data_IF_549375550165
#
_entry.id   IF_549375550165
#
_cell.length_a   1.000
_cell.length_b   1.000
_cell.length_c   1.000
_cell.angle_alpha   90.00
_cell.angle_beta   90.00
_cell.angle_gamma   90.00
#
_symmetry.space_group_name_H-M   'P 1'
#
loop_
_entity.id
_entity.type
_entity.pdbx_description
1 polymer ?
#
# COMPACT_ATOMS: atom_id res chain seq x y z
N UNK A 1 58.19 -9.46 -45.83
CA UNK A 1 57.07 -8.47 -45.81
C UNK A 1 55.86 -9.35 -46.09
N UNK A 2 54.51 -9.38 -45.65
CA UNK A 2 53.61 -10.07 -45.65
C UNK A 2 52.46 -9.86 -44.63
N UNK A 3 51.59 -8.73 -44.46
CA UNK A 3 50.77 -7.97 -43.51
C UNK A 3 50.15 -9.16 -42.62
N UNK A 4 50.28 -8.89 -41.27
CA UNK A 4 49.22 -9.24 -40.47
C UNK A 4 48.02 -8.51 -39.94
N UNK A 5 46.87 -9.24 -40.61
CA UNK A 5 45.59 -8.84 -41.03
C UNK A 5 45.42 -8.46 -39.31
N UNK A 6 44.82 -6.97 -39.20
CA UNK A 6 44.01 -6.69 -37.70
C UNK A 6 42.44 -7.34 -37.59
N UNK A 7 42.09 -7.86 -36.46
CA UNK A 7 40.80 -7.75 -36.08
C UNK A 7 40.20 -6.76 -35.85
N UNK A 8 38.54 -6.21 -36.56
CA UNK A 8 37.57 -5.23 -36.39
C UNK A 8 37.59 -5.49 -34.60
N UNK A 9 37.54 -4.55 -34.17
CA UNK A 9 37.24 -4.52 -32.52
C UNK A 9 35.60 -4.03 -32.28
N UNK A 10 35.25 -4.50 -31.62
CA UNK A 10 34.51 -4.00 -30.57
C UNK A 10 33.36 -3.04 -31.11
N UNK A 11 33.11 -2.63 -32.06
CA UNK A 11 32.26 -1.76 -32.28
C UNK A 11 30.55 -2.19 -32.39
N UNK A 12 30.30 -3.85 -32.51
CA UNK A 12 28.98 -3.95 -31.44
C UNK A 12 28.68 -4.23 -30.19
N UNK A 13 29.67 -4.78 -30.10
CA UNK A 13 29.33 -4.26 -28.18
C UNK A 13 29.29 -2.94 -27.44
N UNK A 14 29.60 -2.18 -27.85
CA UNK A 14 29.04 -0.95 -27.62
C UNK A 14 27.68 -0.03 -28.27
N UNK A 15 27.35 -0.97 -29.57
CA UNK A 15 26.20 -0.44 -29.82
C UNK A 15 24.78 -1.36 -29.58
N UNK A 16 25.47 -2.51 -28.93
CA UNK A 16 24.04 -3.41 -28.03
C UNK A 16 24.24 -2.84 -26.47
N UNK A 17 25.15 -2.03 -25.89
CA UNK A 17 24.66 -1.82 -24.75
C UNK A 17 24.41 -0.02 -24.79
N UNK A 18 24.25 0.67 -25.77
CA UNK A 18 23.69 1.76 -26.74
C UNK A 18 22.17 1.22 -26.57
N UNK A 19 22.04 0.65 -27.26
CA UNK A 19 20.59 -0.12 -27.91
C UNK A 19 19.50 -0.49 -26.63
N UNK A 20 20.24 -1.20 -25.62
CA UNK A 20 19.31 -1.53 -24.39
C UNK A 20 19.11 -0.51 -23.59
N UNK A 21 20.17 1.09 -23.59
CA UNK A 21 19.85 2.01 -22.58
C UNK A 21 19.20 2.61 -23.61
N UNK A 22 19.21 2.93 -24.98
CA UNK A 22 17.88 4.02 -25.71
C UNK A 22 16.54 3.39 -25.65
N UNK A 23 16.22 1.91 -26.15
CA UNK A 23 15.12 1.63 -25.79
C UNK A 23 14.49 1.91 -24.44
N UNK A 24 15.47 1.36 -23.51
CA UNK A 24 14.88 2.11 -22.04
C UNK A 24 14.82 3.64 -21.88
N UNK A 25 15.27 4.69 -22.59
CA UNK A 25 15.22 5.74 -23.04
C UNK A 25 13.70 6.32 -23.65
N UNK A 26 13.81 5.80 -24.68
CA UNK A 26 12.66 6.27 -25.91
C UNK A 26 10.97 5.47 -25.19
N UNK A 27 10.87 4.38 -24.62
CA UNK A 27 10.31 3.95 -23.77
C UNK A 27 9.17 4.92 -22.83
N UNK A 28 10.43 5.76 -22.44
CA UNK A 28 10.21 6.38 -20.81
C UNK A 28 9.44 7.86 -21.78
N UNK A 29 9.52 8.40 -22.42
CA UNK A 29 9.47 9.64 -22.87
C UNK A 29 8.01 10.14 -23.92
N UNK A 30 7.46 8.83 -23.78
CA UNK A 30 6.07 9.28 -24.76
C UNK A 30 4.81 9.28 -23.49
N UNK A 31 4.89 9.29 -22.27
CA UNK A 31 3.64 9.81 -21.07
C UNK A 31 4.13 10.81 -20.39
N UNK A 32 4.52 12.31 -20.62
CA UNK A 32 5.29 13.30 -19.89
C UNK A 32 4.04 14.45 -20.19
N UNK A 33 2.50 14.17 -20.72
CA UNK A 33 1.85 15.45 -20.87
C UNK A 33 0.51 15.83 -20.03
N UNK A 34 0.52 15.01 -19.16
CA UNK A 34 -0.88 14.50 -18.23
C UNK A 34 -0.68 14.73 -16.74
N UNK A 35 0.18 15.26 -16.35
CA UNK A 35 0.94 15.31 -14.95
C UNK A 35 1.38 16.94 -14.42
N UNK A 36 0.75 18.10 -14.92
CA UNK A 36 0.71 19.47 -14.47
C UNK A 36 -0.50 20.03 -14.40
N UNK A 37 -0.93 19.95 -12.84
CA UNK A 37 -1.49 20.62 -12.21
C UNK A 37 -1.98 20.19 -11.14
N UNK A 38 -1.56 20.42 -10.01
CA UNK A 38 -2.23 20.57 -8.77
C UNK A 38 -1.15 21.07 -7.54
N UNK A 39 -0.61 22.21 -7.79
CA UNK A 39 0.13 22.67 -6.15
C UNK A 39 -0.98 23.24 -5.73
N UNK A 40 -1.60 22.88 -4.58
CA UNK A 40 -1.60 23.89 -2.79
C UNK A 40 -2.41 23.27 -2.32
N UNK A 41 -2.07 22.69 -1.09
CA UNK A 41 -2.43 22.98 -0.02
C UNK A 41 -1.80 22.55 1.56
N UNK A 42 -1.80 23.27 3.09
CA UNK A 42 -0.26 23.04 3.59
C UNK A 42 -0.53 21.33 4.20
N UNK A 43 0.67 20.29 3.49
CA UNK A 43 0.55 19.25 4.21
C UNK A 43 1.39 19.20 5.42
N UNK A 44 0.88 19.14 6.99
CA UNK A 44 2.11 18.77 7.58
C UNK A 44 2.36 16.74 7.59
N UNK A 45 4.11 16.83 7.45
CA UNK A 45 4.13 15.25 6.60
C UNK A 45 5.04 15.23 7.96
N UNK A 46 5.02 14.02 8.26
CA UNK A 46 5.75 13.19 9.24
C UNK A 46 7.13 12.63 8.33
N UNK A 47 8.45 13.33 8.16
CA UNK A 47 9.27 12.45 7.95
C UNK A 47 10.06 11.14 8.58
N UNK A 48 9.48 10.23 7.63
CA UNK A 48 9.96 8.73 8.41
C UNK A 48 11.75 8.88 8.56
N UNK A 49 11.83 8.76 9.68
CA UNK A 49 13.78 8.85 9.42
C UNK A 49 14.14 7.37 8.87
N UNK A 50 14.92 7.28 8.25
CA UNK A 50 15.55 6.14 7.40
C UNK A 50 16.14 4.84 8.43
N UNK A 51 15.22 4.12 8.68
CA UNK A 51 16.42 2.56 9.01
C UNK A 51 16.74 2.03 8.18
N UNK A 52 18.37 2.51 8.49
CA UNK A 52 19.34 1.32 8.26
C UNK A 52 19.53 0.16 8.44
N UNK A 53 19.13 -0.99 7.95
CA UNK A 53 19.00 -2.43 8.64
C UNK A 53 20.72 -2.61 7.98
N UNK A 54 21.86 -2.99 8.56
CA UNK A 54 22.84 -3.02 8.49
C UNK A 54 23.04 -4.81 8.34
N UNK A 55 22.55 -5.64 7.40
CA UNK A 55 23.30 -6.92 7.73
C UNK A 55 24.46 -7.58 6.92
N UNK A 56 25.15 -8.27 7.68
CA UNK A 56 26.92 -8.42 7.21
C UNK A 56 26.29 -9.50 6.08
N UNK A 57 27.28 -9.06 5.35
CA UNK A 57 27.14 -10.21 4.19
C UNK A 57 28.03 -9.35 2.49
N UNK A 58 29.01 -8.88 2.84
CA UNK A 58 29.14 -8.25 1.61
C UNK A 58 29.61 -9.45 0.32
N UNK A 59 28.21 -9.54 -0.48
CA UNK A 59 28.32 -10.06 -1.52
C UNK A 59 28.86 -9.21 -2.92
N UNK A 60 29.62 -9.41 -3.70
CA UNK A 60 30.24 -8.98 -4.83
C UNK A 60 28.71 -7.90 -5.37
N UNK A 61 28.08 -8.50 -5.59
CA UNK A 61 26.63 -8.54 -6.28
C UNK A 61 26.25 -6.61 -5.46
N UNK A 62 26.26 -7.12 -3.95
CA UNK A 62 25.94 -6.11 -2.82
C UNK A 62 26.46 -4.56 -3.62
N UNK A 63 28.25 -4.63 -3.89
CA UNK A 63 29.18 -3.31 -4.68
C UNK A 63 28.83 -3.42 -5.57
N UNK A 64 28.56 -3.91 -6.76
CA UNK A 64 27.95 -3.19 -8.26
C UNK A 64 26.22 -2.81 -8.18
N UNK A 65 25.42 -2.67 -7.12
CA UNK A 65 24.41 -2.08 -6.59
C UNK A 65 24.90 -0.57 -6.68
N UNK A 66 25.50 -0.73 -5.31
CA UNK A 66 26.31 0.28 -4.94
C UNK A 66 26.96 1.10 -5.26
N UNK A 67 27.90 0.35 -6.75
CA UNK A 67 28.34 1.59 -7.86
C UNK A 67 27.11 1.89 -8.55
N UNK A 68 25.91 1.43 -8.94
CA UNK A 68 24.95 2.13 -10.08
C UNK A 68 24.75 2.95 -8.84
N UNK A 69 24.23 3.24 -7.59
CA UNK A 69 23.57 3.46 -6.58
C UNK A 69 24.24 5.13 -6.63
N UNK A 70 25.40 5.14 -6.18
CA UNK A 70 26.42 6.06 -5.88
C UNK A 70 27.13 7.16 -7.13
N UNK A 71 27.11 6.45 -8.55
CA UNK A 71 27.71 6.85 -9.48
C UNK A 71 26.97 7.21 -10.85
N UNK A 72 25.55 6.29 -11.02
CA UNK A 72 24.75 5.87 -12.09
C UNK A 72 23.28 6.80 -11.98
N UNK A 73 22.70 5.98 -10.69
CA UNK A 73 21.16 6.99 -10.17
C UNK A 73 20.59 8.09 -10.50
N UNK A 74 21.87 8.95 -10.13
CA UNK A 74 21.92 10.54 -9.96
C UNK A 74 21.65 11.20 -11.38
N UNK A 75 22.38 10.74 -12.27
CA UNK A 75 22.73 10.86 -13.54
C UNK A 75 21.33 10.98 -14.02
N UNK A 76 20.38 10.04 -13.93
CA UNK A 76 19.45 10.31 -14.82
C UNK A 76 18.17 11.41 -14.33
N UNK A 77 17.85 11.73 -15.47
CA UNK A 77 16.40 13.12 -15.38
C UNK A 77 15.33 12.32 -14.35
N UNK A 78 15.09 11.10 -14.71
CA UNK A 78 13.55 10.38 -14.08
C UNK A 78 14.19 9.30 -12.99
N UNK A 79 13.48 9.27 -11.87
CA UNK A 79 13.99 8.49 -10.75
C UNK A 79 12.58 7.76 -11.02
N UNK A 80 13.19 6.27 -10.25
CA UNK A 80 12.40 5.44 -9.65
C UNK A 80 11.10 5.55 -9.19
N UNK A 81 9.97 5.36 -9.88
CA UNK A 81 8.40 5.87 -9.85
C UNK A 81 7.89 4.68 -8.91
N UNK A 82 9.04 3.90 -7.86
CA UNK A 82 8.20 2.84 -7.37
C UNK A 82 8.95 2.83 -5.99
N UNK A 83 8.48 2.46 -4.29
CA UNK A 83 9.27 2.61 -3.21
C UNK A 83 9.22 1.06 -2.53
N UNK A 84 10.60 0.49 -2.11
CA UNK A 84 12.07 1.37 -2.41
C UNK A 84 12.10 1.03 -4.00
N UNK A 85 13.45 2.09 -4.44
CA UNK A 85 13.50 2.05 -5.80
C UNK A 85 13.64 0.35 -6.23
N UNK A 86 13.91 0.61 -7.24
CA UNK A 86 14.70 -1.22 -8.43
C UNK A 86 15.60 -1.21 -7.60
N UNK A 87 16.71 -0.55 -7.61
CA UNK A 87 18.21 -0.95 -7.00
C UNK A 87 18.26 -0.88 -5.08
N UNK A 88 16.83 -0.28 -5.11
CA UNK A 88 16.93 -0.98 -3.13
C UNK A 88 16.11 -2.10 -2.86
N UNK A 89 15.10 -2.34 -3.67
CA UNK A 89 14.77 -3.90 -4.13
C UNK A 89 15.61 -4.78 -4.28
N UNK A 90 16.53 -4.22 -5.33
CA UNK A 90 17.32 -5.48 -6.14
C UNK A 90 18.58 -5.88 -4.52
N UNK A 91 19.09 -5.03 -4.16
CA UNK A 91 19.56 -4.93 -2.45
C UNK A 91 19.17 -5.92 -1.79
N UNK A 92 17.69 -5.74 -1.43
CA UNK A 92 17.28 -6.37 -0.19
C UNK A 92 16.88 -7.98 -0.66
N UNK A 93 16.65 -7.66 -2.10
CA UNK A 93 16.36 -9.47 -2.32
C UNK A 93 17.77 -10.23 -2.58
N UNK A 94 18.94 -9.56 -2.87
CA UNK A 94 20.27 -10.27 -2.58
C UNK A 94 20.56 -10.60 -0.98
N UNK A 95 20.48 -9.35 -0.41
CA UNK A 95 21.14 -9.21 1.04
C UNK A 95 19.76 -11.17 1.44
N UNK A 96 18.51 -11.00 0.81
CA UNK A 96 18.04 -11.98 1.45
C UNK A 96 17.47 -13.13 0.89
N UNK A 97 18.35 -13.25 -0.18
CA UNK A 97 18.32 -14.75 -0.48
C UNK A 97 19.44 -15.02 -1.78
N UNK A 98 20.08 -16.55 -2.20
CA UNK A 98 21.02 -16.50 -3.06
C UNK A 98 20.68 -15.87 -4.34
N UNK A 99 21.87 -15.77 -5.33
CA UNK A 99 21.92 -15.44 -6.08
C UNK A 99 20.76 -15.33 -7.20
N UNK A 100 20.35 -16.75 -7.73
CA UNK A 100 19.79 -16.87 -8.83
C UNK A 100 18.31 -16.06 -8.16
N UNK A 101 17.57 -16.79 -7.43
CA UNK A 101 16.30 -16.18 -6.77
C UNK A 101 16.36 -14.72 -6.54
N UNK A 102 17.02 -13.96 -6.18
CA UNK A 102 17.84 -12.36 -6.01
C UNK A 102 17.74 -12.04 -6.97
N UNK A 103 18.10 -12.39 -8.63
CA UNK A 103 18.16 -12.38 -9.83
C UNK A 103 17.16 -12.12 -10.75
N UNK A 104 16.37 -13.32 -10.73
CA UNK A 104 15.44 -13.39 -10.93
C UNK A 104 14.24 -12.18 -10.48
N UNK A 105 14.18 -12.21 -9.16
CA UNK A 105 13.04 -11.08 -8.44
C UNK A 105 13.72 -9.65 -8.64
N UNK A 106 14.88 -8.94 -8.94
CA UNK A 106 15.77 -8.05 -9.22
C UNK A 106 15.22 -8.06 -11.19
N UNK A 107 14.98 -8.92 -11.47
CA UNK A 107 14.38 -8.82 -13.02
C UNK A 107 13.19 -8.93 -13.05
N UNK A 108 12.40 -9.57 -12.30
CA UNK A 108 10.61 -9.52 -12.40
C UNK A 108 10.13 -7.90 -12.05
N UNK A 109 10.71 -7.28 -10.88
CA UNK A 109 10.95 -6.01 -10.24
C UNK A 109 11.23 -4.80 -11.76
N UNK A 110 12.26 -5.04 -12.37
CA UNK A 110 12.27 -4.59 -13.41
C UNK A 110 11.15 -4.04 -14.67
N UNK A 111 11.01 -5.40 -14.97
CA UNK A 111 9.93 -5.37 -16.24
C UNK A 111 8.45 -4.76 -16.34
N UNK A 112 8.24 -4.61 -14.45
CA UNK A 112 6.69 -4.07 -14.22
C UNK A 112 7.34 -2.33 -13.51
N UNK A 113 8.36 -2.14 -13.44
CA UNK A 113 8.50 -0.65 -13.23
C UNK A 113 8.05 0.23 -13.97
N UNK A 114 7.46 0.90 -13.10
CA UNK A 114 6.40 2.08 -13.76
C UNK A 114 5.35 2.09 -14.38
N UNK A 115 4.81 0.62 -14.32
CA UNK A 115 3.67 0.49 -14.75
C UNK A 115 2.49 -0.08 -14.12
N UNK A 116 1.07 -0.51 -14.48
CA UNK A 116 0.03 -0.69 -13.88
C UNK A 116 0.02 -0.43 -12.78
N UNK A 117 -0.12 0.70 -12.76
CA UNK A 117 -0.33 1.86 -11.09
C UNK A 117 -1.55 1.14 -9.91
N UNK A 118 -2.57 0.99 -10.68
CA UNK A 118 -4.09 0.63 -10.06
C UNK A 118 -3.83 -0.69 -9.29
N UNK A 119 -2.59 -1.53 -9.10
CA UNK A 119 -2.58 -2.68 -8.70
C UNK A 119 -1.59 -2.45 -7.40
N UNK A 120 -0.67 -1.40 -7.12
CA UNK A 120 -0.13 -0.89 -6.10
C UNK A 120 -0.26 0.51 -5.12
N UNK A 121 -0.45 0.11 -4.04
CA UNK A 121 -0.72 1.91 -3.10
C UNK A 121 0.58 2.49 -3.13
N UNK A 122 -0.32 3.71 -3.09
CA UNK A 122 0.67 4.88 -2.94
C UNK A 122 1.92 5.14 -1.74
N UNK A 123 2.76 5.82 -1.79
CA UNK A 123 3.48 6.23 -0.51
C UNK A 123 4.02 7.40 -0.90
N UNK A 124 4.11 8.62 0.34
CA UNK A 124 4.40 10.21 0.20
C UNK A 124 5.74 10.39 0.45
N UNK A 125 6.94 10.26 -0.62
CA UNK A 125 8.13 10.33 0.02
C UNK A 125 8.95 11.88 -0.12
N UNK A 126 10.24 11.99 0.45
CA UNK A 126 10.40 13.54 0.32
C UNK A 126 10.75 14.34 -1.54
N UNK A 127 10.42 12.95 -2.30
CA UNK A 127 10.58 13.48 -4.26
C UNK A 127 9.11 13.31 -4.29
N UNK A 128 8.39 13.09 -3.48
CA UNK A 128 6.84 12.76 -4.33
C UNK A 128 6.23 11.55 -3.89
N UNK A 129 5.04 11.61 -4.43
CA UNK A 129 4.39 9.97 -4.67
C UNK A 129 5.54 8.46 -5.39
N UNK A 130 5.74 8.00 -4.59
CA UNK A 130 5.94 6.71 -5.36
C UNK A 130 4.63 5.18 -5.07
N UNK A 131 5.18 4.00 -6.19
CA UNK A 131 4.29 3.29 -6.27
C UNK A 131 4.93 2.18 -4.62
N UNK A 132 4.10 1.97 -3.84
CA UNK A 132 4.77 1.31 -2.65
C UNK A 132 4.81 -0.52 -2.88
N UNK A 133 5.90 -0.77 -2.92
CA UNK A 133 5.68 -2.41 -3.42
C UNK A 133 7.38 -3.18 -2.83
N UNK A 134 7.42 -3.91 -1.63
CA UNK A 134 8.61 -4.01 -1.06
C UNK A 134 8.89 -5.89 -1.48
N UNK A 135 9.87 -6.67 -1.38
CA UNK A 135 10.14 -8.14 -1.63
C UNK A 135 9.50 -8.34 -0.23
N UNK A 136 8.76 -9.34 -1.18
CA UNK A 136 8.18 -10.65 -0.37
C UNK A 136 8.41 -10.86 1.24
N UNK A 137 9.85 -10.97 2.04
CA UNK A 137 10.08 -11.36 2.81
C UNK A 137 10.59 -10.38 3.71
N UNK A 138 10.09 -8.97 3.83
CA UNK A 138 9.87 -8.09 4.18
C UNK A 138 8.60 -7.57 4.74
N UNK A 139 8.09 -7.29 6.02
CA UNK A 139 6.99 -7.14 6.26
C UNK A 139 6.29 -5.96 5.32
N UNK A 140 4.97 -6.07 4.87
CA UNK A 140 4.35 -5.12 4.29
C UNK A 140 4.90 -3.14 5.36
N UNK A 141 5.18 -2.37 5.07
CA UNK A 141 5.10 -1.05 5.56
C UNK A 141 3.80 -0.13 5.69
N UNK A 142 3.35 -0.35 6.20
CA UNK A 142 1.81 -0.05 6.84
C UNK A 142 1.61 1.52 7.04
N UNK A 143 2.82 1.87 8.11
CA UNK A 143 2.99 3.03 8.09
C UNK A 143 3.54 4.31 6.78
N UNK A 144 3.86 3.44 6.30
CA UNK A 144 4.74 4.57 4.97
C UNK A 144 2.83 4.01 3.75
N UNK A 145 2.14 4.21 4.30
CA UNK A 145 0.82 4.00 3.32
C UNK A 145 0.14 5.26 3.03
N UNK A 146 0.18 5.79 2.28
CA UNK A 146 -0.52 7.36 2.06
C UNK A 146 -1.97 7.40 1.87
N UNK A 147 -2.28 7.91 3.09
CA UNK A 147 -4.04 8.14 3.16
C UNK A 147 -4.46 9.29 3.07
N UNK A 148 -6.02 9.76 2.55
CA UNK A 148 -5.92 11.01 2.35
C UNK A 148 -6.31 11.51 4.03
N UNK A 149 -6.72 12.86 3.72
CA UNK A 149 -6.75 13.85 5.22
C UNK A 149 -8.37 13.15 5.31
N UNK A 150 -8.18 13.12 6.70
CA UNK A 150 -9.39 12.59 7.71
C UNK A 150 -9.81 13.61 8.09
N UNK A 151 -11.21 14.39 8.16
CA UNK A 151 -11.82 14.75 9.38
C UNK A 151 -12.23 14.61 10.34
N UNK A 152 -12.17 14.95 11.69
CA UNK A 152 -12.70 14.39 12.82
C UNK A 152 -13.28 15.46 13.41
N UNK A 153 -14.84 14.82 13.89
CA UNK A 153 -15.45 15.85 14.90
C UNK A 153 -15.70 15.20 16.25
N UNK A 154 -15.67 16.71 16.83
CA UNK A 154 -16.23 16.70 18.64
C UNK A 154 -17.26 15.89 19.05
N UNK A 155 -17.07 15.01 19.60
CA UNK A 155 -18.24 14.51 20.29
C UNK A 155 -18.95 15.32 21.32
N UNK A 156 -20.19 15.17 21.48
CA UNK A 156 -20.85 16.49 21.98
C UNK A 156 -22.39 15.15 23.10
N UNK A 157 -22.35 15.44 24.05
CA UNK A 157 -23.55 14.47 24.45
C UNK A 157 -24.91 16.12 25.10
N UNK A 158 -25.75 15.52 25.74
CA UNK A 158 -26.96 16.23 26.18
C UNK A 158 -27.05 16.97 27.32
N UNK A 159 -25.70 17.31 27.63
CA UNK A 159 -25.12 18.03 29.36
C UNK A 159 -24.96 19.40 28.78
N UNK A 160 -25.38 20.70 29.25
CA UNK A 160 -24.81 21.64 28.84
C UNK A 160 -23.15 21.61 29.19
N UNK A 161 -22.27 22.06 28.19
CA UNK A 161 -21.37 22.81 28.08
C UNK A 161 -20.77 23.83 28.96
N UNK A 162 -19.68 23.84 29.69
CA UNK A 162 -18.91 25.09 30.05
C UNK A 162 -18.07 25.80 29.33
N UNK A 163 -17.55 26.77 29.24
CA UNK A 163 -16.48 27.66 28.53
C UNK A 163 -15.45 26.57 28.01
N UNK A 164 -14.85 26.09 28.36
CA UNK A 164 -13.29 25.29 28.67
C UNK A 164 -13.97 24.15 27.33
N UNK A 165 -15.28 23.39 27.88
CA UNK A 165 -15.50 22.37 26.81
C UNK A 165 -15.87 22.78 25.55
N UNK A 166 -16.45 23.93 25.23
CA UNK A 166 -17.15 24.67 24.36
C UNK A 166 -15.79 24.68 23.34
N UNK A 167 -14.62 25.52 24.12
CA UNK A 167 -13.37 25.80 23.57
C UNK A 167 -12.52 24.54 22.74
N UNK A 168 -12.73 23.44 24.10
CA UNK A 168 -12.52 21.99 22.66
C UNK A 168 -12.20 21.59 21.78
N UNK A 169 -13.96 21.85 21.79
CA UNK A 169 -15.04 21.03 20.82
C UNK A 169 -14.79 22.21 19.55
N UNK A 170 -14.42 23.46 19.97
CA UNK A 170 -14.21 24.46 18.46
C UNK A 170 -12.69 24.30 17.92
N UNK A 171 -11.91 23.40 19.46
CA UNK A 171 -10.47 23.11 18.25
C UNK A 171 -10.53 22.19 17.12
N UNK A 172 -11.31 20.93 18.09
CA UNK A 172 -11.30 19.57 17.23
C UNK A 172 -12.29 19.97 15.51
N UNK A 173 -13.28 20.55 15.95
CA UNK A 173 -13.96 20.77 14.75
C UNK A 173 -13.46 21.91 13.53
N UNK A 174 -12.13 22.84 14.31
CA UNK A 174 -11.30 22.98 13.20
C UNK A 174 -10.02 22.34 12.86
N UNK A 175 -9.91 21.60 13.05
CA UNK A 175 -9.11 20.54 12.94
C UNK A 175 -7.39 20.75 13.79
N UNK A 176 -7.25 21.46 14.87
CA UNK A 176 -7.03 21.99 15.70
C UNK A 176 -6.07 20.89 16.84
N UNK A 177 -6.10 19.49 16.49
CA UNK A 177 -6.11 18.21 17.07
C UNK A 177 -5.31 18.56 18.40
N UNK A 178 -3.85 18.81 18.03
CA UNK A 178 -3.03 18.38 19.26
C UNK A 178 -3.05 19.86 19.91
N UNK A 179 -3.43 21.39 19.86
CA UNK A 179 -4.03 22.14 20.55
C UNK A 179 -5.08 21.55 21.24
N UNK A 180 -6.14 20.56 20.79
CA UNK A 180 -7.50 20.59 21.61
C UNK A 180 -6.84 19.54 22.81
N UNK A 181 -6.37 18.31 22.72
CA UNK A 181 -5.43 17.64 23.09
C UNK A 181 -4.85 18.35 24.24
N UNK A 182 -3.88 19.10 24.21
CA UNK A 182 -3.37 19.78 25.04
C UNK A 182 -4.42 20.80 25.99
N UNK A 183 -5.43 21.29 25.82
CA UNK A 183 -6.89 21.93 26.53
C UNK A 183 -7.13 20.94 27.25
N UNK A 184 -7.22 19.60 26.64
CA UNK A 184 -7.80 18.26 27.02
C UNK A 184 -7.28 17.90 28.82
N UNK A 185 -5.49 17.88 28.42
CA UNK A 185 -4.47 17.76 29.40
C UNK A 185 -4.74 18.78 30.50
N UNK A 186 -4.96 19.63 30.11
CA UNK A 186 -5.17 21.34 30.96
C UNK A 186 -6.23 20.99 32.05
N UNK A 187 -7.61 20.20 31.70
CA UNK A 187 -8.31 20.18 32.45
C UNK A 187 -8.54 19.24 33.24
N UNK A 188 -8.06 18.00 32.41
CA UNK A 188 -7.41 16.76 32.85
C UNK A 188 -7.04 17.21 34.47
N UNK A 189 -5.67 17.85 34.15
CA UNK A 189 -5.05 18.23 35.71
C UNK A 189 -5.73 18.71 36.64
N UNK A 190 -6.81 19.67 36.41
CA UNK A 190 -6.89 20.21 37.47
C UNK A 190 -8.34 20.10 38.05
N UNK A 191 -9.26 19.15 37.13
CA UNK A 191 -10.80 19.25 37.90
C UNK A 191 -11.01 17.30 37.70
N UNK A 192 -10.09 17.04 36.96
CA UNK A 192 -10.66 15.48 36.55
C UNK A 192 -10.90 15.42 35.21
N UNK A 193 -11.60 14.33 34.32
CA UNK A 193 -11.85 14.49 32.96
C UNK A 193 -13.19 13.44 33.02
N UNK A 194 -14.07 13.97 32.84
CA UNK A 194 -15.97 13.49 32.54
C UNK A 194 -15.80 12.58 30.92
N UNK A 195 -16.80 11.75 30.69
CA UNK A 195 -16.91 10.65 29.76
C UNK A 195 -16.63 11.91 28.52
N UNK A 196 -17.10 12.76 28.25
CA UNK A 196 -17.44 13.63 26.70
C UNK A 196 -15.92 14.13 26.48
N UNK A 197 -15.09 14.25 28.06
CA UNK A 197 -13.60 14.72 27.97
C UNK A 197 -12.72 13.44 27.42
N UNK A 198 -13.10 12.48 27.73
CA UNK A 198 -12.16 11.78 27.76
C UNK A 198 -12.02 10.62 25.78
N UNK A 199 -13.83 11.05 25.54
CA UNK A 199 -14.15 10.56 24.03
C UNK A 199 -13.28 11.49 23.49
N UNK A 200 -13.46 13.26 23.45
CA UNK A 200 -13.05 13.93 22.82
C UNK A 200 -11.51 13.77 22.51
N UNK A 201 -10.82 13.07 23.90
CA UNK A 201 -9.41 12.85 24.06
C UNK A 201 -8.74 11.69 22.71
N UNK A 202 -9.57 10.73 22.89
CA UNK A 202 -9.55 9.42 22.09
C UNK A 202 -9.85 10.18 20.70
N UNK A 203 -10.73 10.63 20.25
CA UNK A 203 -11.03 11.37 18.78
C UNK A 203 -9.27 12.23 18.55
N UNK A 204 -8.79 13.23 19.54
CA UNK A 204 -7.63 13.86 18.86
C UNK A 204 -6.18 12.66 18.70
N UNK A 205 -6.77 12.19 19.59
CA UNK A 205 -5.51 11.06 19.44
C UNK A 205 -5.60 10.36 17.91
N UNK A 206 -7.17 9.71 18.35
CA UNK A 206 -6.83 9.03 16.47
C UNK A 206 -7.05 10.13 15.41
N UNK A 207 -6.97 11.28 15.76
CA UNK A 207 -6.54 12.47 14.75
C UNK A 207 -5.11 12.77 14.05
N UNK A 208 -4.27 12.26 15.19
CA UNK A 208 -3.27 12.51 15.42
C UNK A 208 -2.24 11.42 14.94
N UNK A 209 -2.71 10.21 14.76
CA UNK A 209 -2.24 8.81 14.15
C UNK A 209 -1.42 8.66 15.88
N UNK A 210 -1.74 8.56 16.54
CA UNK A 210 -1.48 8.46 18.30
C UNK A 210 -1.76 7.74 18.89
N UNK A 211 -2.67 6.39 17.98
CA UNK A 211 -3.54 5.04 18.60
C UNK A 211 -2.65 4.34 19.63
N UNK A 212 -1.29 4.19 19.79
CA UNK A 212 -0.79 3.64 20.96
C UNK A 212 -1.19 4.42 22.06
N UNK A 213 -1.13 5.61 22.45
CA UNK A 213 -1.48 6.73 23.49
C UNK A 213 -3.19 6.25 23.57
N UNK A 214 -4.00 6.24 22.74
CA UNK A 214 -4.82 6.08 22.97
C UNK A 214 -5.39 4.89 23.83
N UNK A 215 -5.15 3.62 23.33
CA UNK A 215 -5.19 2.64 23.61
C UNK A 215 -4.36 2.23 25.54
N UNK A 216 -3.47 2.83 25.34
CA UNK A 216 -2.71 2.70 26.90
C UNK A 216 -3.59 3.50 27.42
N UNK A 217 -4.07 4.75 27.60
CA UNK A 217 -5.22 5.64 28.29
C UNK A 217 -6.04 4.88 28.54
N UNK A 218 -7.08 4.37 27.58
CA UNK A 218 -8.14 3.09 27.89
C UNK A 218 -7.72 1.90 29.03
N UNK A 219 -6.77 1.32 28.28
CA UNK A 219 -6.41 0.29 29.46
C UNK A 219 -5.98 0.75 31.22
N UNK A 220 -5.28 1.60 30.95
CA UNK A 220 -4.79 2.32 32.28
C UNK A 220 -4.85 3.36 33.09
N UNK A 221 -5.58 4.21 32.22
CA UNK A 221 -5.79 5.45 33.01
C UNK A 221 -7.59 5.91 33.05
N UNK A 222 -8.46 5.09 32.05
CA UNK A 222 -9.71 5.46 32.24
C UNK A 222 -10.27 4.87 33.70
N UNK A 223 -10.92 5.21 34.54
CA UNK A 223 -12.24 4.02 34.96
C UNK A 223 -12.70 3.34 34.22
N UNK A 224 -12.94 2.34 35.70
CA UNK A 224 -13.68 0.97 34.98
C UNK A 224 -15.34 1.37 34.14
N UNK A 225 -15.84 2.37 35.45
CA UNK A 225 -17.26 2.86 35.01
C UNK A 225 -17.55 2.94 33.47
N UNK A 226 -16.66 4.01 32.77
CA UNK A 226 -16.64 4.21 31.70
C UNK A 226 -16.02 3.42 30.39
N UNK A 227 -15.27 2.03 31.04
CA UNK A 227 -15.04 0.62 29.50
C UNK A 227 -15.44 0.51 28.98
N UNK A 228 -17.10 0.38 29.96
CA UNK A 228 -18.36 -0.05 28.83
C UNK A 228 -19.02 0.95 28.19
N UNK A 229 -18.89 2.21 28.24
CA UNK A 229 -19.71 3.23 27.70
C UNK A 229 -19.64 3.12 26.20
N UNK A 230 -20.73 2.94 25.63
CA UNK A 230 -20.27 2.97 23.53
C UNK A 230 -20.09 3.66 22.99
N UNK A 231 -20.35 4.76 23.85
CA UNK A 231 -19.65 6.10 22.84
C UNK A 231 -17.94 5.76 23.20
N UNK A 232 -17.45 6.20 23.90
CA UNK A 232 -16.08 5.65 24.36
C UNK A 232 -15.35 4.30 23.36
N UNK A 233 -16.27 3.54 24.23
CA UNK A 233 -15.75 1.77 23.20
C UNK A 233 -15.91 2.22 21.90
N UNK A 234 -17.31 2.82 20.92
CA UNK A 234 -17.43 3.35 19.36
C UNK A 234 -15.60 3.83 19.26
N UNK A 235 -15.19 5.10 19.78
CA UNK A 235 -13.72 5.36 19.69
C UNK A 235 -12.75 4.94 19.47
N UNK A 236 -12.80 3.68 20.79
CA UNK A 236 -11.48 2.62 20.85
C UNK A 236 -11.79 1.30 19.92
N UNK A 237 -12.95 1.01 19.14
CA UNK A 237 -13.07 0.51 18.00
C UNK A 237 -12.89 0.86 16.97
N UNK A 238 -12.75 2.13 16.51
CA UNK A 238 -12.66 2.79 15.29
C UNK A 238 -10.86 2.99 15.45
N UNK A 239 -10.18 3.51 16.57
CA UNK A 239 -8.75 3.26 16.22
C UNK A 239 -8.21 1.35 15.92
N UNK A 240 -9.12 0.75 16.70
CA UNK A 240 -8.53 -0.81 16.46
C UNK A 240 -8.94 -1.21 15.18
N UNK A 241 -9.48 -0.59 14.48
CA UNK A 241 -10.12 -0.84 12.69
C UNK A 241 -8.93 -0.09 12.24
N UNK A 242 -8.42 1.05 12.81
CA UNK A 242 -7.36 2.08 11.92
C UNK A 242 -5.87 0.99 12.21
N UNK A 243 -5.99 0.04 13.21
CA UNK A 243 -4.71 -0.62 13.44
C UNK A 243 -5.30 -1.93 12.86
N UNK A 244 -5.83 -2.01 12.32
CA UNK A 244 -6.34 -3.69 11.53
C UNK A 244 -6.42 -4.45 12.71
N UNK A 245 -6.70 -4.25 13.77
CA UNK A 245 -7.27 -5.56 14.87
C UNK A 245 -8.91 -5.53 14.86
N UNK A 246 -9.19 -6.01 13.23
CA UNK A 246 -10.63 -6.05 13.51
C UNK A 246 -11.18 -7.14 14.40
N UNK A 247 -10.81 -8.04 15.08
CA UNK A 247 -10.93 -8.75 16.29
C UNK A 247 -11.70 -8.33 17.12
N UNK A 248 -11.16 -7.02 17.77
CA UNK A 248 -10.98 -6.41 18.84
C UNK A 248 -12.28 -5.69 18.46
N UNK A 249 -12.16 -4.80 17.31
CA UNK A 249 -13.62 -4.19 17.01
C UNK A 249 -15.10 -5.08 17.00
N UNK A 250 -14.50 -6.30 16.40
CA UNK A 250 -16.10 -7.16 17.10
C UNK A 250 -16.38 -7.49 18.55
N UNK A 251 -15.46 -7.65 19.19
CA UNK A 251 -15.09 -7.66 20.60
C UNK A 251 -15.62 -6.83 21.29
N UNK A 252 -15.44 -5.37 21.55
CA UNK A 252 -15.62 -3.98 21.83
C UNK A 252 -17.37 -3.71 21.32
N UNK A 253 -17.38 -4.26 19.86
CA UNK A 253 -18.88 -3.63 19.19
C UNK A 253 -19.80 -4.59 20.13
N UNK A 254 -19.54 -6.38 20.33
CA UNK A 254 -20.47 -6.87 20.58
C UNK A 254 -20.52 -6.59 22.62
N UNK A 255 -19.47 -6.05 23.42
CA UNK A 255 -20.13 -5.22 24.86
C UNK A 255 -21.03 -3.74 24.40
N UNK A 256 -20.69 -3.51 23.73
CA UNK A 256 -20.86 -2.13 23.67
C UNK A 256 -22.85 -2.21 23.06
N UNK A 257 -22.91 -3.22 22.08
CA UNK A 257 -24.50 -3.13 21.45
C UNK A 257 -25.22 -4.07 22.72
N UNK A 258 -24.64 -4.87 23.56
CA UNK A 258 -25.37 -5.17 24.89
C UNK A 258 -25.97 -4.71 25.57
N UNK A 259 -25.36 -3.58 25.76
CA UNK A 259 -25.42 -2.14 26.98
C UNK A 259 -26.74 -1.61 26.27
N UNK A 260 -26.37 -1.46 24.77
CA UNK A 260 -27.89 -0.68 24.69
C UNK A 260 -28.85 -1.10 23.78
N UNK A 261 -29.80 -0.55 24.53
CA UNK A 261 -31.21 -0.70 23.68
C UNK A 261 -31.37 -0.91 22.14
N UNK A 262 -32.37 -2.15 21.81
CA UNK A 262 -32.18 -1.92 20.71
C UNK A 262 -33.39 -0.61 19.56
N UNK A 263 -33.69 -0.17 20.61
CA UNK A 263 -34.50 1.40 19.88
C UNK A 263 -33.26 2.57 19.34
N UNK A 264 -31.76 2.16 20.63
CA UNK A 264 -31.01 3.62 20.27
C UNK A 264 -30.92 3.65 18.69
N UNK A 265 -30.68 4.70 17.95
CA UNK A 265 -30.91 5.04 16.73
C UNK A 265 -29.55 5.35 16.24
N UNK A 266 -28.69 6.21 17.01
CA UNK A 266 -27.66 6.51 16.57
C UNK A 266 -26.32 6.23 16.54
N UNK A 267 -25.80 5.01 18.28
CA UNK A 267 -24.64 4.61 17.86
C UNK A 267 -24.89 2.87 17.59
N UNK A 268 -25.67 2.59 17.56
CA UNK A 268 -25.62 0.85 17.55
C UNK A 268 -25.23 0.72 16.14
N UNK A 269 -26.80 1.52 14.57
CA UNK A 269 -25.99 1.85 13.36
C UNK A 269 -24.51 1.99 13.33
N UNK A 270 -23.65 3.04 14.11
CA UNK A 270 -21.99 3.48 13.33
C UNK A 270 -21.71 1.88 13.77
N UNK A 271 -21.62 1.23 15.20
CA UNK A 271 -21.23 -0.01 15.47
C UNK A 271 -21.53 -1.15 14.35
N UNK A 272 -22.81 -1.61 13.97
CA UNK A 272 -23.32 -1.96 12.97
C UNK A 272 -22.20 -1.80 11.29
N UNK A 273 -22.24 -0.35 11.01
CA UNK A 273 -20.70 -0.27 9.71
C UNK A 273 -19.75 -0.12 10.18
N UNK A 274 -19.36 -0.46 11.58
CA UNK A 274 -18.07 -1.27 11.89
C UNK A 274 -17.43 -2.49 11.94
N UNK A 275 -18.75 -2.99 11.99
CA UNK A 275 -19.09 -4.84 12.27
C UNK A 275 -19.06 -5.06 10.96
N UNK A 276 -19.60 -4.37 9.98
CA UNK A 276 -19.58 -4.45 8.19
C UNK A 276 -18.35 -4.46 7.67
N UNK A 277 -17.81 -3.54 7.68
CA UNK A 277 -16.53 -3.45 7.76
C UNK A 277 -15.31 -4.01 7.81
N UNK A 278 -15.31 -4.74 9.72
CA UNK A 278 -14.43 -5.43 10.05
C UNK A 278 -14.62 -7.06 9.52
N UNK A 279 -15.53 -7.42 9.52
CA UNK A 279 -15.99 -8.57 9.07
C UNK A 279 -15.79 -8.61 6.89
N UNK A 280 -15.84 -7.33 6.64
CA UNK A 280 -15.65 -7.46 5.06
C UNK A 280 -14.28 -7.55 4.92
N UNK A 281 -13.23 -7.18 6.12
CA UNK A 281 -11.89 -7.06 5.74
C UNK A 281 -11.78 -8.65 6.12
N UNK A 282 -11.98 -9.58 7.21
CA UNK A 282 -11.82 -11.34 6.74
C UNK A 282 -12.59 -11.74 6.38
N UNK A 283 -13.13 -11.30 4.78
CA UNK A 283 -13.98 -11.68 4.27
C UNK A 283 -15.00 -12.11 4.81
N UNK A 284 -15.41 -12.52 5.34
CA UNK A 284 -16.94 -13.32 6.05
C UNK A 284 -17.57 -11.87 5.42
N UNK A 285 -18.15 -12.66 4.31
CA UNK A 285 -19.43 -11.42 2.93
C UNK A 285 -20.53 -11.95 3.82
N UNK A 286 -21.22 -12.59 4.55
CA UNK A 286 -22.69 -13.03 4.48
C UNK A 286 -22.57 -12.63 6.14
N UNK A 287 -21.65 -12.01 7.00
CA UNK A 287 -21.60 -11.65 8.32
C UNK A 287 -21.69 -10.39 8.00
N UNK A 288 -21.02 -9.55 6.80
CA UNK A 288 -20.72 -8.17 6.91
C UNK A 288 -22.31 -8.14 6.25
N UNK A 289 -23.06 -8.51 5.29
CA UNK A 289 -24.05 -8.68 4.83
C UNK A 289 -25.19 -8.18 5.78
N UNK A 290 -25.45 -9.51 6.79
CA UNK A 290 -26.09 -9.26 7.70
C UNK A 290 -26.15 -7.98 8.80
N UNK A 291 -24.83 -7.82 8.87
CA UNK A 291 -24.78 -6.24 9.85
C UNK A 291 -25.51 -5.18 8.92
N UNK A 292 -24.93 -5.02 7.74
CA UNK A 292 -25.92 -3.59 6.34
C UNK A 292 -26.92 -4.24 6.96
N UNK A 293 -27.37 -5.47 6.90
CA UNK A 293 -29.26 -5.58 6.50
C UNK A 293 -29.45 -5.11 8.08
N UNK A 294 -28.96 -5.64 9.14
CA UNK A 294 -29.65 -5.78 10.13
C UNK A 294 -29.87 -3.45 10.41
N UNK A 295 -29.26 -2.92 9.95
CA UNK A 295 -28.70 -1.29 10.09
C UNK A 295 -30.21 -0.88 9.18
N UNK A 296 -30.62 -1.70 8.10
CA UNK A 296 -32.05 -0.94 7.41
C UNK A 296 -33.36 -1.07 8.47
N UNK A 297 -32.82 -1.34 9.30
CA UNK A 297 -34.14 -0.95 10.30
C UNK A 297 -34.47 0.66 11.01
N UNK A 298 -32.93 0.97 10.92
CA UNK A 298 -32.70 2.46 11.57
C UNK A 298 -32.76 3.88 10.31
N UNK A 299 -33.87 4.41 9.88
CA UNK A 299 -34.49 5.49 8.84
C UNK A 299 -33.71 6.39 8.27
N UNK A 300 -32.65 6.68 9.57
CA UNK A 300 -31.36 7.44 9.05
C UNK A 300 -30.42 7.07 8.66
N UNK A 301 -30.06 5.62 8.47
CA UNK A 301 -28.89 5.21 8.12
C UNK A 301 -29.48 4.22 6.95
N UNK A 302 -30.71 3.95 6.65
CA UNK A 302 -31.41 3.05 5.64
C UNK A 302 -30.84 3.04 4.14
N UNK A 303 -30.42 4.78 3.57
CA UNK A 303 -29.66 4.86 2.52
C UNK A 303 -28.64 4.18 2.36
N UNK A 304 -27.51 4.59 3.31
CA UNK A 304 -25.88 3.85 3.82
C UNK A 304 -26.36 2.27 3.78
N UNK A 305 -27.02 1.94 4.42
CA UNK A 305 -27.38 0.64 4.47
C UNK A 305 -27.35 -0.36 3.19
N UNK A 306 -28.41 0.14 2.54
CA UNK A 306 -28.61 -0.01 0.94
C UNK A 306 -27.67 0.23 -0.22
N UNK A 307 -27.09 1.33 -0.24
CA UNK A 307 -25.40 1.77 -0.49
C UNK A 307 -24.33 0.56 -0.70
N UNK A 308 -24.33 0.11 0.75
CA UNK A 308 -23.43 -1.14 1.05
C UNK A 308 -23.39 -2.46 0.73
N UNK A 309 -25.02 -2.77 0.88
CA UNK A 309 -25.22 -3.88 0.07
C UNK A 309 -25.00 -4.19 -1.48
N UNK A 310 -25.31 -2.80 -1.64
CA UNK A 310 -25.07 -2.96 -3.41
C UNK A 310 -23.85 -2.97 -3.59
N UNK A 311 -22.90 -2.78 -3.39
CA UNK A 311 -21.55 -2.92 -2.88
C UNK A 311 -21.04 -4.37 -2.93
N UNK A 312 -21.18 -4.82 -2.08
CA UNK A 312 -21.65 -6.09 -1.25
C UNK A 312 -22.20 -7.32 -2.69
N UNK A 313 -23.23 -6.91 -3.10
CA UNK A 313 -24.07 -7.96 -4.48
C UNK A 313 -23.11 -7.77 -5.51
N UNK A 314 -22.56 -6.58 -6.06
CA UNK A 314 -21.50 -6.45 -6.93
C UNK A 314 -20.56 -6.85 -7.32
N UNK A 315 -20.25 -7.17 -5.98
CA UNK A 315 -18.68 -8.22 -5.61
C UNK A 315 -18.85 -9.95 -6.10
N UNK A 316 -19.90 -10.02 -5.70
CA UNK A 316 -20.32 -11.73 -6.76
C UNK A 316 -19.76 -11.38 -7.82
N UNK A 317 -20.05 -10.58 -9.08
CA UNK A 317 -19.64 -11.31 -10.06
C UNK A 317 -17.96 -10.92 -10.05
N UNK A 318 -17.38 -11.22 -9.47
CA UNK A 318 -15.91 -10.70 -9.30
C UNK A 318 -15.01 -11.71 -9.86
N UNK A 319 -14.71 -11.97 -11.19
CA UNK A 319 -14.37 -13.00 -10.71
C UNK A 319 -12.47 -12.62 -10.78
N UNK A 320 -12.06 -14.22 -10.05
CA UNK A 320 -10.54 -14.35 -9.43
C UNK A 320 -9.45 -14.81 -10.47
N UNK A 321 -8.09 -14.22 -10.51
CA UNK A 321 -7.91 -14.71 -11.25
C UNK A 321 -6.74 -16.11 -10.78
N UNK A 322 -6.55 -17.40 -11.39
CA UNK A 322 -5.84 -18.55 -11.01
C UNK A 322 -4.32 -17.90 -11.06
N UNK A 323 -3.17 -17.68 -9.71
CA UNK A 323 -1.96 -17.95 -10.27
C UNK A 323 -1.12 -18.73 -10.77
N UNK A 324 -1.93 -20.37 -10.77
CA UNK A 324 -0.99 -21.49 -11.96
C UNK A 324 -1.49 -21.19 -12.87
N UNK A 325 -2.62 -21.04 -13.55
CA UNK A 325 -2.96 -20.44 -14.94
C UNK A 325 -2.02 -19.50 -15.57
N UNK A 326 -1.87 -18.02 -14.76
CA UNK A 326 -1.15 -17.52 -14.75
C UNK A 326 0.31 -17.53 -15.26
N UNK A 327 1.29 -18.73 -14.23
CA UNK A 327 2.46 -19.35 -14.39
C UNK A 327 2.51 -20.02 -15.74
N UNK A 328 1.35 -20.67 -16.03
CA UNK A 328 1.58 -21.61 -17.42
C UNK A 328 1.61 -21.03 -18.27
N UNK A 329 0.49 -20.05 -18.76
CA UNK A 329 0.77 -19.28 -20.11
C UNK A 329 1.98 -18.46 -20.19
N UNK A 330 2.76 -18.04 -18.78
CA UNK A 330 3.73 -17.09 -19.05
C UNK A 330 5.23 -17.99 -19.69
N UNK A 331 4.62 -19.04 -19.66
CA UNK A 331 6.24 -20.00 -21.04
C UNK A 331 5.96 -18.90 -22.31
N UNK A 332 4.48 -18.71 -22.77
CA UNK A 332 5.26 -17.21 -23.60
C UNK A 332 4.86 -15.95 -22.93
N UNK A 333 6.26 -14.99 -22.63
CA UNK A 333 6.68 -14.32 -22.07
C UNK A 333 5.92 -13.15 -22.35
N UNK A 334 5.37 -12.67 -21.20
CA UNK A 334 3.90 -11.96 -21.25
C UNK A 334 2.56 -12.56 -21.03
N UNK A 335 2.82 -13.55 -21.50
CA UNK A 335 0.82 -13.66 -21.67
C UNK A 335 0.48 -14.47 -20.25
N UNK A 336 0.87 -14.80 -19.16
CA UNK A 336 0.68 -14.65 -17.67
C UNK A 336 0.09 -13.18 -17.32
N UNK A 337 1.01 -12.29 -17.73
CA UNK A 337 0.75 -10.58 -17.05
C UNK A 337 -0.12 -10.77 -17.39
N UNK A 338 -0.80 -10.55 -18.95
CA UNK A 338 -1.86 -10.09 -19.90
C UNK A 338 -3.18 -11.28 -19.41
N UNK A 339 -3.24 -12.17 -19.04
CA UNK A 339 -4.36 -12.85 -18.67
C UNK A 339 -4.77 -11.87 -17.27
N UNK A 340 -3.75 -11.67 -16.51
CA UNK A 340 -4.48 -10.70 -14.79
C UNK A 340 -4.32 -9.29 -15.30
N UNK A 341 -4.63 -8.82 -15.97
CA UNK A 341 -4.86 -7.20 -16.93
C UNK A 341 -3.92 -6.84 -16.26
N UNK A 342 -2.49 -7.25 -16.49
CA UNK A 342 -0.85 -6.50 -16.33
C UNK A 342 -0.41 -5.91 -17.77
N UNK A 343 -1.40 -4.92 -18.06
CA UNK A 343 -1.00 -5.33 -20.00
C UNK A 343 0.37 -4.69 -20.04
N UNK A 344 1.23 -3.55 -19.56
CA UNK A 344 2.27 -3.01 -20.07
C UNK A 344 3.42 -3.92 -19.45
N UNK A 345 2.64 -4.92 -18.35
CA UNK A 345 4.26 -5.18 -17.96
C UNK A 345 4.12 -6.35 -18.57
N UNK A 346 3.70 -7.18 -19.16
CA UNK A 346 2.84 -8.14 -20.42
C UNK A 346 3.94 -7.74 -21.81
N UNK A 347 3.64 -6.51 -22.27
CA UNK A 347 4.77 -5.80 -23.29
C UNK A 347 6.08 -5.85 -23.33
N UNK A 348 6.61 -5.42 -21.87
CA UNK A 348 8.04 -5.30 -21.12
C UNK A 348 8.34 -6.80 -21.31
N UNK A 349 7.90 -7.42 -21.28
CA UNK A 349 8.10 -8.80 -20.71
C UNK A 349 8.49 -9.78 -21.81
N UNK A 350 7.09 -9.65 -22.97
CA UNK A 350 7.30 -10.12 -23.98
C UNK A 350 8.64 -9.52 -24.82
N UNK A 351 8.94 -8.32 -25.28
CA UNK A 351 9.99 -7.36 -25.25
C UNK A 351 11.64 -7.76 -24.70
N UNK A 352 11.68 -7.85 -23.37
CA UNK A 352 12.91 -8.03 -23.41
C UNK A 352 12.74 -9.52 -23.13
N UNK A 353 12.30 -10.35 -23.27
CA UNK A 353 12.67 -11.94 -23.30
C UNK A 353 13.01 -12.19 -24.92
N UNK A 354 12.42 -11.35 -25.55
CA UNK A 354 12.56 -11.49 -27.04
C UNK A 354 13.78 -11.26 -27.35
N UNK A 355 14.04 -10.07 -26.98
CA UNK A 355 15.68 -9.08 -27.44
C UNK A 355 16.60 -10.02 -26.84
N UNK A 356 16.45 -10.14 -25.65
CA UNK A 356 17.64 -11.22 -24.94
C UNK A 356 17.93 -12.17 -25.66
N UNK A 357 17.35 -13.05 -25.62
CA UNK A 357 16.77 -14.42 -26.45
C UNK A 357 17.29 -14.27 -28.05
N UNK A 358 17.04 -13.03 -28.71
CA UNK A 358 17.77 -13.45 -30.26
C UNK A 358 19.12 -12.87 -30.30
N UNK A 359 19.28 -11.69 -29.04
CA UNK A 359 20.84 -11.43 -28.63
C UNK A 359 21.63 -12.94 -28.18
N UNK A 360 21.15 -13.63 -27.28
CA UNK A 360 21.72 -14.61 -27.10
C UNK A 360 22.07 -15.69 -28.62
N UNK A 361 20.95 -15.86 -29.11
CA UNK A 361 21.15 -16.62 -30.46
C UNK A 361 22.21 -16.51 -31.15
N UNK A 362 21.95 -14.66 -31.97
CA UNK A 362 22.56 -14.41 -33.02
C UNK A 362 24.27 -13.92 -32.29
N UNK A 363 24.58 -13.92 -31.16
CA UNK A 363 25.81 -13.94 -30.13
C UNK A 363 26.39 -15.33 -30.55
N UNK A 364 25.82 -16.82 -30.26
CA UNK A 364 26.35 -17.64 -29.99
C UNK A 364 26.47 -17.95 -31.76
N UNK A 365 25.62 -18.09 -33.01
CA UNK A 365 25.84 -18.23 -34.26
C UNK A 365 26.92 -17.80 -34.90
N UNK A 366 27.10 -16.01 -34.48
CA UNK A 366 28.21 -15.74 -35.17
C UNK A 366 29.61 -15.98 -34.16
N UNK A 367 29.77 -16.63 -33.53
CA UNK A 367 30.58 -17.18 -32.71
C UNK A 367 30.79 -16.39 -31.41
N UNK A 368 30.76 -15.41 -31.08
CA UNK A 368 30.60 -14.41 -29.91
C UNK A 368 30.55 -15.13 -28.60
N UNK A 369 30.51 -16.21 -28.11
CA UNK A 369 30.28 -16.94 -27.25
C UNK A 369 30.24 -16.11 -26.04
N UNK A 370 31.12 -15.42 -25.44
CA UNK A 370 30.90 -14.43 -24.51
C UNK A 370 29.71 -14.09 -24.34
N UNK A 371 29.51 -12.67 -25.59
CA UNK A 371 27.85 -12.27 -25.72
C UNK A 371 26.98 -12.67 -25.21
N UNK A 372 27.11 -14.10 -26.26
CA UNK A 372 25.92 -15.05 -25.92
C UNK A 372 25.98 -15.74 -24.75
N UNK A 373 26.79 -16.10 -23.56
CA UNK A 373 26.33 -16.55 -22.73
C UNK A 373 25.86 -15.48 -21.67
N UNK A 374 26.28 -14.37 -21.57
CA UNK A 374 26.13 -12.97 -20.46
C UNK A 374 24.35 -12.80 -21.07
N UNK A 375 24.06 -12.67 -22.56
CA UNK A 375 22.78 -12.37 -22.61
C UNK A 375 21.87 -13.23 -22.70
N UNK A 376 22.78 -14.59 -22.29
CA UNK A 376 21.83 -15.90 -22.24
C UNK A 376 21.42 -15.93 -20.58
N UNK A 377 22.19 -15.64 -19.82
CA UNK A 377 21.92 -15.43 -18.09
C UNK A 377 20.62 -14.49 -17.99
N UNK A 378 21.29 -13.58 -18.63
CA UNK A 378 20.06 -12.29 -18.52
C UNK A 378 18.87 -12.88 -18.80
N UNK A 379 18.60 -13.34 -20.14
CA UNK A 379 17.57 -13.93 -20.58
C UNK A 379 16.74 -14.75 -19.71
N UNK A 380 17.83 -15.66 -19.09
CA UNK A 380 17.31 -16.72 -18.15
C UNK A 380 16.34 -16.34 -17.21
N UNK A 381 17.06 -15.16 -16.43
CA UNK A 381 17.01 -14.61 -15.50
C UNK A 381 15.55 -13.86 -15.66
N UNK A 382 15.28 -13.07 -16.66
CA UNK A 382 13.96 -12.35 -17.12
C UNK A 382 13.11 -13.74 -17.31
N UNK A 383 12.98 -14.73 -17.58
CA UNK A 383 12.51 -15.38 -17.91
C UNK A 383 11.75 -16.03 -16.84
N UNK A 384 12.86 -16.48 -15.98
CA UNK A 384 12.10 -16.48 -14.75
C UNK A 384 11.13 -16.06 -13.87
N UNK A 385 11.87 -14.69 -13.91
CA UNK A 385 11.35 -13.55 -13.62
C UNK A 385 9.59 -13.06 -13.80
N UNK A 386 9.86 -13.93 -15.11
CA UNK A 386 8.30 -12.91 -16.01
C UNK A 386 7.52 -14.37 -15.80
N UNK A 387 7.65 -15.37 -15.33
CA UNK A 387 6.87 -16.82 -15.05
C UNK A 387 6.54 -16.45 -13.35
N UNK A 388 7.47 -16.38 -12.58
CA UNK A 388 7.17 -16.22 -11.26
C UNK A 388 6.17 -14.81 -10.62
N UNK A 389 6.16 -13.49 -11.48
CA UNK A 389 6.03 -12.74 -11.47
C UNK A 389 4.12 -12.27 -12.36
N UNK A 390 4.05 -13.40 -12.93
CA UNK A 390 2.59 -13.76 -13.66
C UNK A 390 2.23 -14.25 -12.61
N UNK A 391 2.37 -15.07 -11.84
CA UNK A 391 1.95 -15.88 -10.48
C UNK A 391 1.40 -14.60 -9.72
N UNK A 392 2.37 -13.61 -9.22
CA UNK A 392 2.85 -12.51 -8.26
C UNK A 392 1.24 -11.78 -9.03
N UNK A 393 0.79 -11.25 -9.94
CA UNK A 393 0.85 -10.54 -10.83
C UNK A 393 -0.92 -10.95 -10.82
N UNK A 394 -1.47 -11.86 -10.36
CA UNK A 394 -2.76 -12.89 -10.41
C UNK A 394 -3.30 -12.34 -8.59
N UNK A 395 -1.83 -12.91 -7.85
CA UNK A 395 -2.26 -12.65 -6.60
C UNK A 395 -2.40 -11.06 -6.02
N UNK A 396 -2.02 -9.91 -6.74
CA UNK A 396 -2.28 -8.40 -6.64
C UNK A 396 -3.47 -8.42 -7.12
N UNK A 397 -4.21 -8.82 -8.66
CA UNK A 397 -5.42 -8.72 -8.90
C UNK A 397 -6.57 -9.50 -8.38
N UNK A 398 -6.59 -9.87 -7.60
CA UNK A 398 -7.61 -10.44 -6.68
C UNK A 398 -7.23 -10.14 -5.46
N UNK A 399 -6.32 -9.36 -4.91
CA UNK A 399 -6.34 -8.60 -3.92
C UNK A 399 -6.81 -6.89 -4.00
N UNK A 400 -6.44 -6.60 -5.27
CA UNK A 400 -7.13 -5.37 -5.78
C UNK A 400 -8.88 -5.39 -5.68
N UNK A 401 -9.53 -6.22 -6.53
CA UNK A 401 -10.73 -6.24 -6.39
C UNK A 401 -10.86 -6.70 -4.73
N UNK A 402 -10.38 -7.13 -4.09
CA UNK A 402 -10.61 -7.30 -2.83
C UNK A 402 -11.00 -6.15 -1.69
N UNK A 403 -9.82 -5.58 -1.91
CA UNK A 403 -9.38 -3.57 -1.62
C UNK A 403 -10.01 -2.76 -2.36
N UNK A 404 -10.76 -3.25 -3.21
CA UNK A 404 -11.63 -2.00 -4.42
C UNK A 404 -12.99 -1.64 -3.52
N UNK A 405 -13.57 -3.34 -2.82
CA UNK A 405 -14.84 -3.50 -2.53
C UNK A 405 -14.31 -2.82 -0.84
N UNK A 406 -13.79 -2.93 -0.34
CA UNK A 406 -13.26 -2.63 1.16
C UNK A 406 -13.05 -1.38 1.11
N UNK A 407 -12.57 -0.64 0.01
CA UNK A 407 -12.58 1.18 -0.16
C UNK A 407 -13.82 1.81 -0.80
N UNK A 408 -14.45 0.76 -1.64
CA UNK A 408 -15.96 1.63 -1.22
C UNK A 408 -16.96 1.23 -0.09
N UNK A 409 -16.92 0.46 0.72
CA UNK A 409 -17.35 0.15 2.06
C UNK A 409 -16.65 1.40 2.76
N UNK A 410 -15.83 1.44 3.14
CA UNK A 410 -14.84 2.86 4.08
C UNK A 410 -15.59 3.70 3.11
N UNK A 411 -15.08 4.51 2.11
CA UNK A 411 -15.35 5.58 1.34
C UNK A 411 -17.26 5.87 1.61
N UNK A 412 -17.64 5.16 1.55
CA UNK A 412 -19.35 4.93 1.61
C UNK A 412 -19.82 5.61 3.52
N UNK A 413 -18.80 4.94 4.28
CA UNK A 413 -19.22 4.97 5.71
C UNK A 413 -18.80 6.09 6.48
N UNK A 414 -17.94 6.79 5.92
CA UNK A 414 -17.16 7.88 6.58
C UNK A 414 -16.99 8.28 8.01
N UNK A 415 -16.86 7.44 8.76
CA UNK A 415 -16.71 7.23 10.01
C UNK A 415 -15.43 6.90 11.12
#
# INVERSE_FOLDING_TARGET
>A
MKKKKRSPMNVGVHLVIFFVAFLGWSLSNSLYAMASDYASHSVFITFSEKSDTSSNGDLATSDYIRFYQKYISGIRGQECPMYPSCSHYGMAAFNNNNFPTAFAWTAERLMRCGHDHDYYPFTFTERGFRLLDYPAENPFPSDMLYRGNAYFFAYSDLIRDDSTTMFIKKLINNGHYREALLEIRRVEFYKGADLELLTNKMICYRALDEHENALFDFSTRIPEEYRTDPELLFQIAAIEYDLGNHNRVLEHSSVALGELPESEEFTRPRFLVLNGLAHAQHKDWNEAEESYSEMLQFQNYRQLAEANLNILERRLPLKRKDPTLAGLLSIVPGAGYAYTGHTHTAISAFLLNGLLGYATYSSIDNGNYGLGILAGIFNLAFYVGNISGAVRSAHRFNDHQWRSVINSLEFNSNF
#
